data_IF_704756683017
#
_entry.id   IF_704756683017
#
_cell.length_a   1.000
_cell.length_b   1.000
_cell.length_c   1.000
_cell.angle_alpha   90.00
_cell.angle_beta   90.00
_cell.angle_gamma   90.00
#
_symmetry.space_group_name_H-M   'P 1'
#
loop_
_entity.id
_entity.type
_entity.pdbx_description
1 polymer ?
#
# COMPACT_ATOMS: atom_id res chain seq x y z
N UNK A 1 -13.26 1.62 10.97
CA UNK A 1 -12.84 2.35 10.74
C UNK A 1 -14.06 3.87 10.16
N UNK A 2 -13.41 4.92 10.62
CA UNK A 2 -14.00 6.00 10.42
C UNK A 2 -13.85 6.54 9.40
N UNK A 3 -14.70 7.22 8.43
CA UNK A 3 -14.36 8.20 7.28
C UNK A 3 -13.16 9.20 7.25
N UNK A 4 -12.69 9.72 8.44
CA UNK A 4 -10.98 10.14 8.19
C UNK A 4 -10.20 8.99 8.35
N UNK A 5 -10.30 7.74 8.65
CA UNK A 5 -9.37 6.41 8.28
C UNK A 5 -9.63 6.37 6.94
N UNK A 6 -10.52 6.35 6.39
CA UNK A 6 -10.97 5.70 4.87
C UNK A 6 -10.03 6.88 3.90
N UNK A 7 -10.26 8.13 3.96
CA UNK A 7 -9.46 9.38 3.69
C UNK A 7 -8.35 9.01 3.62
N UNK A 8 -7.87 8.91 4.76
CA UNK A 8 -6.24 8.86 5.15
C UNK A 8 -5.70 7.65 3.98
N UNK A 9 -6.81 6.43 4.08
CA UNK A 9 -6.02 5.76 3.41
C UNK A 9 -6.30 5.41 2.38
N UNK A 10 -6.82 6.52 1.64
CA UNK A 10 -7.03 6.42 0.46
C UNK A 10 -5.96 6.99 -0.46
N UNK A 11 -5.91 8.59 0.30
CA UNK A 11 -4.22 9.16 0.40
C UNK A 11 -3.35 8.37 0.28
N UNK A 12 -2.93 7.73 1.27
CA UNK A 12 -1.97 7.23 1.48
C UNK A 12 -1.41 6.30 -0.27
N UNK A 13 -2.59 5.49 -0.31
CA UNK A 13 -2.42 4.77 -1.14
C UNK A 13 -1.93 5.47 -2.76
N UNK A 14 -2.65 6.92 -2.69
CA UNK A 14 -2.17 7.68 -4.34
C UNK A 14 -0.78 7.80 -3.86
N UNK A 15 -0.37 8.68 -2.53
CA UNK A 15 0.88 8.40 -2.53
C UNK A 15 2.17 7.53 -2.76
N UNK A 16 1.64 6.31 -2.19
CA UNK A 16 2.68 5.19 -2.64
C UNK A 16 2.94 4.81 -4.05
N UNK A 17 1.76 5.10 -4.93
CA UNK A 17 1.39 4.96 -6.38
C UNK A 17 2.27 5.46 -7.26
N UNK A 18 1.88 6.77 -6.61
CA UNK A 18 2.65 8.19 -7.02
C UNK A 18 4.08 7.79 -7.41
N UNK A 19 4.68 7.78 -5.80
CA UNK A 19 6.00 7.68 -5.43
C UNK A 19 6.93 6.44 -6.32
N UNK A 20 6.19 5.26 -6.62
CA UNK A 20 6.91 4.18 -7.26
C UNK A 20 6.68 4.67 -8.32
N UNK A 21 5.63 5.69 -9.04
CA UNK A 21 6.23 6.29 -10.39
C UNK A 21 7.00 7.21 -10.76
N UNK A 22 7.36 7.72 -9.71
CA UNK A 22 8.20 8.88 -9.66
C UNK A 22 9.85 8.35 -9.38
N UNK A 23 9.91 7.42 -8.60
CA UNK A 23 11.03 7.12 -8.08
C UNK A 23 12.16 5.78 -9.42
N UNK A 24 10.48 5.39 -10.33
CA UNK A 24 10.98 4.09 -11.33
C UNK A 24 11.17 3.40 -11.13
N UNK A 25 10.58 2.85 -9.91
CA UNK A 25 11.35 1.38 -9.28
C UNK A 25 10.15 0.51 -10.01
N UNK A 26 9.32 0.49 -10.80
CA UNK A 26 8.22 -0.35 -11.08
C UNK A 26 7.76 0.07 -12.61
N UNK A 27 7.94 -0.88 -13.65
CA UNK A 27 7.60 -1.06 -15.07
C UNK A 27 6.00 -1.89 -14.68
N UNK A 28 5.41 -1.50 -15.05
CA UNK A 28 3.59 -2.14 -15.65
C UNK A 28 3.92 -2.69 -16.73
N UNK A 29 3.94 -4.28 -16.46
CA UNK A 29 3.87 -4.86 -18.44
C UNK A 29 2.66 -5.74 -18.25
N UNK A 30 2.71 -5.88 -19.49
CA UNK A 30 1.26 -6.75 -20.04
C UNK A 30 1.70 -8.68 -19.26
N UNK A 31 0.69 -9.04 -18.94
CA UNK A 31 1.47 -10.82 -18.50
C UNK A 31 2.09 -11.52 -19.53
N UNK A 32 2.59 -12.08 -19.47
CA UNK A 32 3.53 -12.87 -20.34
C UNK A 32 2.27 -14.18 -20.52
N UNK A 33 1.95 -14.42 -21.65
CA UNK A 33 1.10 -15.49 -21.53
C UNK A 33 1.27 -17.07 -20.47
N UNK A 34 0.36 -17.60 -20.04
CA UNK A 34 0.84 -18.43 -19.48
C UNK A 34 1.68 -17.76 -17.77
N UNK A 35 1.47 -16.23 -17.74
CA UNK A 35 2.17 -15.60 -16.43
C UNK A 35 0.87 -16.02 -15.43
N UNK A 36 1.29 -16.23 -13.69
CA UNK A 36 0.30 -15.70 -12.90
C UNK A 36 0.74 -14.41 -12.53
N UNK A 37 -0.24 -13.57 -12.45
CA UNK A 37 0.66 -12.08 -11.99
C UNK A 37 0.53 -12.15 -10.39
N UNK A 38 1.65 -11.58 -9.56
CA UNK A 38 1.82 -11.26 -8.85
C UNK A 38 0.83 -10.87 -7.86
N UNK A 39 0.49 -11.41 -6.51
CA UNK A 39 -0.71 -10.66 -5.69
C UNK A 39 0.10 -9.67 -4.61
N UNK A 40 -0.34 -8.44 -4.93
CA UNK A 40 -0.15 -7.24 -4.18
C UNK A 40 -1.02 -7.02 -3.07
N UNK A 41 -0.25 -6.83 -1.52
CA UNK A 41 -1.22 -6.61 -0.68
C UNK A 41 -0.72 -5.27 -0.35
N UNK A 42 -1.20 -3.82 0.36
CA UNK A 42 -1.02 -2.78 0.29
C UNK A 42 -1.78 -2.98 1.98
N UNK A 43 -1.36 -2.56 3.16
CA UNK A 43 -1.23 -2.87 4.66
C UNK A 43 -1.09 -1.29 5.01
N UNK A 44 -2.34 -0.88 5.57
CA UNK A 44 -2.08 -0.12 6.77
C UNK A 44 -2.49 -0.14 8.34
N UNK A 45 -1.71 0.48 8.95
CA UNK A 45 -1.59 0.22 10.02
C UNK A 45 -2.01 2.04 10.91
N UNK A 46 -2.84 1.68 11.79
CA UNK A 46 -2.48 3.19 12.66
C UNK A 46 -1.65 2.57 13.82
N UNK A 47 -0.71 3.44 14.53
CA UNK A 47 -0.07 3.44 15.76
C UNK A 47 -0.28 4.08 16.69
N UNK A 48 -1.14 3.46 17.85
CA UNK A 48 -1.60 3.72 19.14
C UNK A 48 -0.20 4.56 20.04
N UNK A 49 -0.35 5.78 20.62
CA UNK A 49 0.37 6.82 21.94
C UNK A 49 0.06 5.48 22.69
N UNK A 50 0.76 6.25 23.71
CA UNK A 50 0.65 5.74 25.36
C UNK A 50 -0.40 6.22 25.87
N UNK A 51 -1.40 7.30 25.06
CA UNK A 51 -2.53 7.24 25.61
C UNK A 51 -3.84 6.97 24.75
N UNK A 52 -3.47 6.34 24.74
CA UNK A 52 -4.27 5.28 23.41
C UNK A 52 -4.37 6.14 22.09
N UNK A 53 -4.36 7.19 21.70
CA UNK A 53 -4.61 8.23 20.71
C UNK A 53 -3.20 7.94 19.40
N UNK A 54 -4.11 8.03 17.91
CA UNK A 54 -3.91 7.73 16.86
C UNK A 54 -2.40 9.03 16.44
N UNK A 55 -0.86 8.12 16.99
CA UNK A 55 -0.09 9.07 16.85
C UNK A 55 0.54 9.09 15.10
N UNK A 56 0.49 8.49 14.73
CA UNK A 56 0.99 8.13 13.08
C UNK A 56 0.28 6.98 11.95
N UNK A 57 -0.03 7.10 11.14
CA UNK A 57 -0.18 5.74 9.86
C UNK A 57 1.08 5.22 9.65
N UNK A 58 1.14 4.20 9.79
CA UNK A 58 1.70 3.54 8.71
C UNK A 58 1.63 2.78 7.35
N UNK A 59 2.02 3.53 6.23
CA UNK A 59 1.63 2.32 4.80
C UNK A 59 2.52 1.35 4.46
N UNK A 60 2.34 0.28 3.48
CA UNK A 60 3.39 -0.41 2.36
C UNK A 60 2.95 -1.69 2.14
N UNK A 61 3.36 -1.99 1.34
CA UNK A 61 3.44 -3.01 0.05
C UNK A 61 3.88 -4.11 0.18
N UNK A 62 3.15 -5.39 0.73
CA UNK A 62 3.99 -6.48 0.60
C UNK A 62 3.41 -7.24 -0.60
N UNK A 63 4.28 -7.90 -1.36
CA UNK A 63 5.04 -9.04 -2.24
C UNK A 63 4.17 -10.58 -1.38
N UNK A 64 3.66 -11.35 -2.49
CA UNK A 64 3.09 -12.88 -2.14
C UNK A 64 3.10 -13.24 -3.27
N UNK A 65 4.66 -14.18 -3.05
CA UNK A 65 4.54 -15.50 -4.12
C UNK A 65 3.60 -16.45 -4.08
N UNK A 66 3.03 -16.88 -4.63
CA UNK A 66 2.32 -18.18 -4.85
C UNK A 66 3.37 -19.14 -5.45
N UNK A 67 3.95 -19.90 -4.30
CA UNK A 67 4.62 -21.06 -4.50
C UNK A 67 4.32 -22.20 -4.91
#
# INVERSE_FOLDING_TARGET
MSDIDLDNWFEAMRSEINSMGSNQVWTLIDPAKGVKPVRCKLVYKRKLGADEKITAFKHGITIKYDR
#
